data_IF_551115437497
#
_entry.id   IF_551115437497
#
_cell.length_a   1.000
_cell.length_b   1.000
_cell.length_c   1.000
_cell.angle_alpha   90.00
_cell.angle_beta   90.00
_cell.angle_gamma   90.00
#
_symmetry.space_group_name_H-M   'P 1'
#
loop_
_entity.id
_entity.type
_entity.pdbx_description
1 polymer ?
#
# COMPACT_ATOMS: atom_id res chain seq x y z
N UNK A 1 -33.79 4.07 -6.98
CA UNK A 1 -32.93 2.78 -6.76
C UNK A 1 -31.70 3.15 -7.51
N UNK A 2 -30.68 3.51 -6.81
CA UNK A 2 -29.14 3.64 -7.76
C UNK A 2 -28.78 2.36 -8.06
N UNK A 3 -28.96 1.97 -9.24
CA UNK A 3 -27.62 0.69 -9.31
C UNK A 3 -26.18 0.65 -9.29
N UNK A 4 -25.96 0.16 -8.39
CA UNK A 4 -24.96 -0.03 -7.86
C UNK A 4 -23.94 -0.76 -8.90
N UNK A 5 -23.20 -0.53 -9.64
CA UNK A 5 -22.70 -0.71 -10.56
C UNK A 5 -21.15 -1.36 -9.93
N UNK A 6 -21.33 -3.25 -10.30
CA UNK A 6 -20.45 -3.91 -9.82
C UNK A 6 -19.29 -3.12 -10.23
N UNK A 7 -18.03 -3.70 -8.46
CA UNK A 7 -17.08 -3.35 -9.14
C UNK A 7 -16.44 -4.08 -9.28
N UNK A 8 -15.62 -4.25 -11.33
CA UNK A 8 -14.80 -4.68 -11.13
C UNK A 8 -13.24 -5.38 -10.50
N UNK A 9 -12.76 -6.66 -11.16
CA UNK A 9 -11.68 -6.95 -10.11
C UNK A 9 -10.48 -6.18 -10.91
N UNK A 10 -10.60 -5.45 -11.84
CA UNK A 10 -9.42 -4.21 -12.48
C UNK A 10 -9.55 -2.82 -11.51
N UNK A 11 -10.39 -2.84 -10.86
CA UNK A 11 -11.10 -1.44 -10.18
C UNK A 11 -10.27 -1.54 -8.63
N UNK A 12 -10.47 -2.97 -8.32
CA UNK A 12 -10.17 -3.57 -7.12
C UNK A 12 -8.95 -3.52 -6.83
N UNK A 13 -8.49 -4.07 -7.73
CA UNK A 13 -6.61 -4.02 -8.39
C UNK A 13 -6.20 -2.53 -8.11
N UNK A 14 -6.87 -1.69 -8.86
CA UNK A 14 -6.34 -0.11 -9.13
C UNK A 14 -6.02 0.62 -7.62
N UNK A 15 -7.47 0.46 -6.89
CA UNK A 15 -7.43 0.88 -5.43
C UNK A 15 -6.49 0.07 -3.96
N UNK A 16 -6.33 -0.90 -4.59
CA UNK A 16 -5.27 -1.81 -3.84
C UNK A 16 -3.57 -0.82 -4.11
N UNK A 17 -3.67 -0.78 -5.30
CA UNK A 17 -1.90 -0.54 -5.24
C UNK A 17 -1.98 1.01 -5.40
N UNK A 18 -3.16 1.94 -5.11
CA UNK A 18 -2.97 3.26 -5.32
C UNK A 18 -2.84 3.23 -3.85
N UNK A 19 -3.60 2.67 -2.86
CA UNK A 19 -3.35 2.51 -1.16
C UNK A 19 -2.06 2.13 -1.19
N UNK A 20 -1.15 1.36 -1.63
CA UNK A 20 0.53 1.94 -1.33
C UNK A 20 1.13 2.54 -2.13
N UNK A 21 0.56 3.14 -3.04
CA UNK A 21 1.56 4.46 -3.67
C UNK A 21 1.03 5.61 -2.53
N UNK A 22 -0.36 5.78 -2.21
CA UNK A 22 -0.62 6.95 -1.29
C UNK A 22 0.04 6.84 0.06
N UNK A 23 0.41 5.73 0.98
CA UNK A 23 0.99 5.50 1.87
C UNK A 23 2.57 6.00 1.72
N UNK A 24 2.90 5.55 0.54
CA UNK A 24 4.61 6.02 0.03
C UNK A 24 4.57 7.31 -0.06
N UNK A 25 3.62 8.43 -0.52
CA UNK A 25 3.73 9.64 -0.63
C UNK A 25 3.46 10.27 0.80
N UNK A 26 2.24 9.59 1.39
CA UNK A 26 2.13 9.93 2.94
C UNK A 26 3.83 9.74 4.26
N UNK A 27 4.65 9.05 3.62
CA UNK A 27 5.75 8.42 4.33
C UNK A 27 6.95 9.21 3.75
N UNK A 28 6.73 9.98 2.70
CA UNK A 28 8.08 10.09 1.77
C UNK A 28 9.01 9.31 1.45
N UNK A 29 8.15 8.06 1.08
CA UNK A 29 9.15 6.85 0.74
C UNK A 29 8.66 6.35 -1.14
N UNK A 30 10.21 6.70 -1.53
CA UNK A 30 9.97 6.61 -2.97
C UNK A 30 9.85 5.26 -3.42
N UNK A 31 9.06 4.95 -4.91
CA UNK A 31 9.19 3.80 -5.19
C UNK A 31 9.90 3.13 -7.06
N UNK A 32 9.98 2.88 -7.44
CA UNK A 32 9.98 2.52 -8.88
C UNK A 32 9.34 2.77 -9.86
N UNK A 33 7.78 1.76 -9.43
CA UNK A 33 7.15 2.02 -10.63
C UNK A 33 5.48 1.42 -9.44
N UNK A 34 4.24 1.21 -9.42
CA UNK A 34 3.18 0.94 -9.32
C UNK A 34 2.26 0.36 -10.74
N UNK A 35 1.70 -0.76 -10.37
CA UNK A 35 1.10 -1.32 -11.65
C UNK A 35 0.54 -1.99 -11.40
N UNK A 36 -0.57 -2.20 -12.45
CA UNK A 36 -2.03 -3.28 -12.01
C UNK A 36 -1.67 -4.37 -13.56
N UNK A 37 -0.99 -4.45 -14.05
CA UNK A 37 -0.38 -5.30 -14.93
C UNK A 37 -0.16 -7.38 -14.19
N UNK A 38 -1.18 -7.64 -14.21
CA UNK A 38 -0.78 -8.92 -13.57
C UNK A 38 0.42 -9.56 -13.92
N UNK A 39 1.40 -10.51 -12.97
CA UNK A 39 2.62 -11.15 -13.45
C UNK A 39 1.88 -12.27 -13.20
N UNK A 40 1.79 -13.42 -13.82
CA UNK A 40 1.77 -14.64 -13.83
C UNK A 40 2.44 -15.74 -13.42
N UNK A 41 3.84 -15.16 -13.52
CA UNK A 41 5.21 -15.75 -12.84
C UNK A 41 5.13 -16.08 -11.69
N UNK A 42 4.74 -14.91 -10.80
CA UNK A 42 4.26 -14.48 -9.10
C UNK A 42 2.93 -14.57 -8.90
N UNK A 43 1.99 -14.89 -9.68
CA UNK A 43 0.34 -15.09 -9.16
C UNK A 43 -0.02 -13.89 -8.61
N UNK A 44 0.45 -12.18 -9.40
CA UNK A 44 0.62 -11.09 -8.97
C UNK A 44 -0.59 -10.76 -9.69
N UNK A 45 -1.40 -10.15 -9.16
CA UNK A 45 -2.72 -8.79 -10.04
C UNK A 45 -2.51 -7.60 -10.10
N UNK A 46 -1.30 -6.86 -9.31
CA UNK A 46 -0.97 -6.14 -9.85
C UNK A 46 0.41 -5.64 -8.39
N UNK A 47 1.43 -4.63 -8.22
CA UNK A 47 2.23 -4.57 -7.25
C UNK A 47 2.98 -3.50 -7.34
N UNK A 48 3.37 -3.14 -6.40
CA UNK A 48 4.48 -2.12 -6.04
C UNK A 48 5.82 -2.12 -6.41
N UNK A 49 6.73 -1.79 -6.83
CA UNK A 49 8.16 -1.86 -6.74
C UNK A 49 8.73 -0.92 -5.66
N UNK A 50 9.21 -1.02 -4.17
CA UNK A 50 9.77 -0.19 -3.77
C UNK A 50 11.27 0.39 -3.74
N UNK A 51 11.87 1.64 -4.11
CA UNK A 51 12.91 1.93 -3.81
C UNK A 51 13.38 0.98 -2.85
N UNK A 52 15.06 0.55 -2.79
CA UNK A 52 15.50 0.08 -1.63
C UNK A 52 15.72 1.28 -0.31
N UNK A 53 15.45 0.23 0.76
CA UNK A 53 15.72 0.98 2.00
C UNK A 53 16.89 1.19 2.47
N UNK A 54 17.48 2.32 2.66
CA UNK A 54 18.93 2.42 2.88
C UNK A 54 19.25 2.14 4.08
N UNK A 55 20.08 0.88 4.30
CA UNK A 55 20.52 -0.38 5.08
C UNK A 55 19.38 -0.10 6.24
N UNK A 56 18.36 -1.19 6.21
CA UNK A 56 18.37 -1.27 7.34
C UNK A 56 18.74 -3.07 7.67
N UNK A 57 19.49 -3.19 8.75
CA UNK A 57 20.88 -4.07 8.76
C UNK A 57 19.76 -4.85 10.08
N UNK A 58 19.11 -5.67 9.98
CA UNK A 58 18.81 -6.58 10.76
C UNK A 58 19.51 -7.12 12.69
N UNK A 59 20.58 -6.91 12.41
CA UNK A 59 21.72 -7.27 13.09
C UNK A 59 22.32 -6.41 14.29
N UNK A 60 22.11 -4.72 14.19
CA UNK A 60 22.79 -3.72 14.41
C UNK A 60 21.97 -3.48 15.58
N UNK A 61 20.79 -3.61 16.32
CA UNK A 61 20.13 -3.74 17.48
C UNK A 61 18.76 -3.02 17.13
N UNK A 62 17.90 -2.88 17.89
CA UNK A 62 16.33 -2.20 18.33
C UNK A 62 16.48 -0.97 18.20
N UNK A 63 17.05 -0.35 17.20
CA UNK A 63 17.49 1.41 17.04
C UNK A 63 15.99 1.94 16.78
N UNK A 64 15.96 2.71 17.23
CA UNK A 64 14.47 3.55 16.41
C UNK A 64 14.58 4.07 14.90
N UNK A 65 15.53 3.90 14.21
CA UNK A 65 15.67 4.49 12.54
C UNK A 65 15.18 3.30 12.61
N UNK A 66 15.64 1.50 12.68
CA UNK A 66 15.49 0.45 12.43
C UNK A 66 13.81 -0.10 12.38
N UNK A 67 13.33 0.49 13.30
CA UNK A 67 11.80 0.00 14.06
C UNK A 67 11.42 0.85 13.65
N UNK A 68 11.45 2.21 13.18
CA UNK A 68 10.63 3.18 12.52
C UNK A 68 10.70 2.44 10.54
N UNK A 69 11.64 2.02 10.22
CA UNK A 69 11.46 1.65 8.52
C UNK A 69 10.84 0.59 8.51
N UNK A 70 10.85 -0.21 9.49
CA UNK A 70 9.87 -1.65 9.74
C UNK A 70 8.61 -1.01 9.64
N UNK A 71 8.19 -0.60 10.62
CA UNK A 71 7.06 0.18 11.01
C UNK A 71 6.03 0.49 9.62
N UNK A 72 7.37 1.30 9.08
CA UNK A 72 7.15 2.05 7.57
C UNK A 72 6.24 1.28 6.09
N UNK A 73 7.38 -0.20 6.63
CA UNK A 73 7.32 -1.18 5.74
C UNK A 73 5.63 -1.71 5.92
N UNK A 74 5.37 -2.44 7.34
CA UNK A 74 3.98 -2.37 7.64
C UNK A 74 2.87 -1.71 7.30
N UNK A 75 3.40 -0.78 7.49
CA UNK A 75 2.16 0.17 7.08
C UNK A 75 1.86 0.29 5.34
N UNK A 76 2.76 0.51 4.66
CA UNK A 76 2.72 0.09 3.24
C UNK A 76 2.05 -1.11 2.58
N UNK A 77 2.51 -1.97 3.36
CA UNK A 77 1.34 -3.60 3.22
C UNK A 77 0.36 -3.57 3.57
N UNK A 78 -0.17 -2.54 4.55
CA UNK A 78 -1.15 -2.63 5.25
C UNK A 78 -2.15 -1.95 4.44
N UNK A 79 -1.67 -0.33 3.60
CA UNK A 79 -2.18 0.68 3.37
C UNK A 79 -3.25 0.01 1.52
N UNK A 80 -2.62 -1.13 0.73
CA UNK A 80 -3.27 -1.66 -0.31
C UNK A 80 -4.96 -2.26 0.27
N UNK A 81 -4.51 -3.52 1.06
CA UNK A 81 -5.44 -3.87 1.28
C UNK A 81 -6.49 -2.94 2.51
N UNK A 82 -6.30 -2.30 3.00
CA UNK A 82 -7.14 -0.91 3.15
C UNK A 82 -8.09 0.02 2.30
N UNK A 83 -7.03 0.14 1.54
CA UNK A 83 -7.89 0.83 0.40
C UNK A 83 -8.59 0.07 -0.58
N UNK A 84 -8.48 -1.33 -0.71
CA UNK A 84 -9.74 -2.11 -1.58
C UNK A 84 -10.75 -2.46 -0.23
N UNK A 85 -10.79 -2.64 1.19
CA UNK A 85 -11.43 -2.64 1.40
C UNK A 85 -12.64 -1.29 1.73
N UNK A 86 -12.04 -0.10 1.72
CA UNK A 86 -13.14 0.93 1.84
C UNK A 86 -13.35 0.96 0.44
N UNK A 87 -12.46 0.84 -0.66
CA UNK A 87 -13.48 0.65 -2.33
C UNK A 87 -14.35 -0.42 -2.10
N UNK A 88 -14.19 -1.66 -2.05
CA UNK A 88 -15.04 -2.70 -2.30
C UNK A 88 -16.16 -2.95 -0.77
N UNK A 89 -15.70 -2.35 0.04
CA UNK A 89 -16.88 -2.78 1.12
C UNK A 89 -16.91 -3.77 2.19
N UNK A 90 -15.24 -4.69 1.97
CA UNK A 90 -15.18 -5.63 2.21
C UNK A 90 -13.26 -5.98 2.44
N UNK A 91 -13.25 -6.61 3.35
CA UNK A 91 -11.71 -7.14 2.97
C UNK A 91 -11.21 -8.29 2.62
N UNK A 92 -10.40 -8.49 1.78
CA UNK A 92 -9.52 -9.57 0.60
C UNK A 92 -8.04 -9.50 0.91
N UNK A 93 -8.21 -10.48 2.26
CA UNK A 93 -6.62 -10.91 2.45
C UNK A 93 -6.08 -11.63 1.05
N UNK A 94 -7.15 -12.30 0.81
CA UNK A 94 -6.54 -13.95 -0.03
C UNK A 94 -5.95 -12.80 -1.18
N UNK A 95 -5.83 -11.98 -1.99
CA UNK A 95 -5.78 -10.96 -2.92
C UNK A 95 -3.62 -10.20 -2.19
N UNK A 96 -4.26 -10.44 -0.93
CA UNK A 96 -3.14 -9.87 -0.06
C UNK A 96 -1.91 -10.40 0.52
N UNK A 97 -1.54 -11.80 -0.27
CA UNK A 97 -0.67 -12.27 0.12
C UNK A 97 1.20 -12.48 0.21
N UNK A 98 1.44 -11.57 -0.72
CA UNK A 98 2.55 -11.29 -0.34
C UNK A 98 2.36 -10.07 0.17
N UNK A 99 1.71 -8.85 0.76
CA UNK A 99 1.61 -7.67 1.44
C UNK A 99 1.92 -8.43 3.22
N UNK A 100 0.73 -9.29 3.54
CA UNK A 100 0.79 -10.58 4.59
C UNK A 100 2.16 -10.81 4.97
N UNK A 101 2.45 -11.44 4.07
CA UNK A 101 4.35 -12.12 4.14
C UNK A 101 5.27 -10.89 4.41
N UNK A 102 4.96 -10.02 3.70
CA UNK A 102 6.04 -8.57 4.13
C UNK A 102 5.68 -8.22 5.52
N UNK A 103 4.97 -7.78 5.91
CA UNK A 103 3.87 -6.92 7.07
C UNK A 103 4.75 -7.76 8.10
N UNK A 104 3.59 -9.58 8.02
CA UNK A 104 4.57 -10.31 8.82
C UNK A 104 6.08 -10.18 9.15
N UNK A 105 6.95 -10.50 8.30
CA UNK A 105 8.41 -10.39 8.04
C UNK A 105 9.13 -9.24 9.38
N UNK A 106 8.21 -7.25 8.77
CA UNK A 106 8.91 -6.52 9.39
C UNK A 106 8.39 -7.00 10.52
N UNK A 107 7.38 -7.05 11.17
CA UNK A 107 6.91 -7.05 12.77
C UNK A 107 7.69 -8.12 13.68
N UNK A 108 7.70 -9.39 12.78
CA UNK A 108 9.12 -10.36 13.43
C UNK A 108 10.26 -9.75 13.93
N UNK A 109 11.02 -9.18 13.03
CA UNK A 109 12.23 -7.97 13.16
C UNK A 109 12.05 -7.19 14.26
N UNK A 110 10.75 -6.59 14.89
CA UNK A 110 10.76 -5.50 15.98
C UNK A 110 9.95 -5.72 16.93
N UNK A 111 9.82 -7.23 17.15
CA UNK A 111 8.81 -7.74 18.72
C UNK A 111 9.05 -9.09 19.18
N UNK A 112 9.21 -9.18 20.11
CA UNK A 112 9.85 -10.38 20.80
C UNK A 112 9.20 -11.50 20.74
N UNK A 113 7.58 -11.64 20.60
CA UNK A 113 6.83 -12.99 19.72
C UNK A 113 5.61 -12.65 18.73
N UNK A 114 4.88 -13.87 18.31
CA UNK A 114 3.90 -13.50 17.50
C UNK A 114 2.95 -13.58 18.00
N UNK A 115 2.47 -12.71 19.65
CA UNK A 115 1.56 -12.43 20.18
C UNK A 115 1.55 -10.48 20.19
N UNK A 116 2.94 -10.64 20.64
CA UNK A 116 3.52 -9.03 20.05
C UNK A 116 3.16 -8.91 18.78
N UNK A 117 3.91 -9.79 17.95
CA UNK A 117 3.84 -8.81 16.37
C UNK A 117 2.40 -8.97 15.83
N UNK A 118 1.44 -9.82 16.29
CA UNK A 118 -0.10 -9.60 16.07
C UNK A 118 -0.82 -8.55 16.55
N UNK A 119 -0.48 -8.44 17.90
CA UNK A 119 -0.97 -6.98 18.38
C UNK A 119 -0.14 -5.88 18.02
N UNK A 120 0.78 -5.37 17.24
CA UNK A 120 1.31 -4.31 16.68
C UNK A 120 0.83 -4.13 15.25
N UNK A 121 0.52 -5.52 14.68
CA UNK A 121 -0.12 -5.41 13.13
C UNK A 121 -1.51 -4.44 13.22
N UNK A 122 -1.64 -5.70 14.10
CA UNK A 122 -3.75 -5.17 14.77
C UNK A 122 -3.49 -3.30 15.42
N UNK A 123 -2.30 -2.65 15.64
CA UNK A 123 -2.46 -1.59 15.92
C UNK A 123 -2.26 -0.79 15.10
N UNK A 124 -1.04 -0.99 13.82
CA UNK A 124 -0.74 -0.76 12.50
C UNK A 124 -2.12 -0.50 11.64
N UNK A 125 -2.65 -1.81 11.81
CA UNK A 125 -3.68 -1.82 10.83
C UNK A 125 -4.95 -0.66 10.73
N UNK A 126 -5.07 -0.18 11.88
CA UNK A 126 -5.76 0.67 12.49
C UNK A 126 -5.79 2.41 12.15
N UNK A 127 -3.97 2.17 12.24
CA UNK A 127 -3.25 3.49 11.89
C UNK A 127 -3.45 3.61 10.44
N UNK A 128 -2.99 2.71 9.78
CA UNK A 128 -3.57 2.64 8.17
C UNK A 128 -4.43 3.00 7.78
N UNK A 129 -5.19 2.56 8.24
CA UNK A 129 -6.73 2.72 7.42
C UNK A 129 -7.25 4.32 7.62
N UNK A 130 -6.96 5.13 8.89
CA UNK A 130 -7.07 6.11 8.74
C UNK A 130 -5.99 7.51 8.08
N UNK A 131 -4.76 6.66 7.54
CA UNK A 131 -4.06 7.64 6.95
C UNK A 131 -4.65 7.02 5.78
N UNK A 132 -5.26 6.06 5.42
CA UNK A 132 -5.40 6.14 3.92
C UNK A 132 -6.82 6.98 3.53
N UNK A 133 -7.54 6.40 4.71
CA UNK A 133 -9.31 7.72 4.92
C UNK A 133 -8.78 9.24 4.58
N UNK A 134 -7.78 9.37 5.37
CA UNK A 134 -7.24 10.51 5.74
C UNK A 134 -6.91 11.06 4.00
N UNK A 135 -5.95 10.79 3.41
CA UNK A 135 -5.65 10.62 1.66
C UNK A 135 -6.39 10.39 0.73
N UNK A 136 -7.92 9.33 1.33
CA UNK A 136 -9.02 9.09 -0.14
C UNK A 136 -8.70 9.38 -1.53
N UNK A 137 -8.40 10.71 -1.30
CA UNK A 137 -8.84 11.83 -2.59
C UNK A 137 -7.49 11.28 -3.33
N UNK A 138 -6.24 11.51 -2.63
CA UNK A 138 -5.33 10.88 -3.37
C UNK A 138 -5.01 9.20 -3.89
N UNK A 139 -5.90 8.56 -2.99
CA UNK A 139 -6.19 7.00 -3.35
C UNK A 139 -6.94 7.23 -4.66
N UNK A 140 -7.92 7.89 -4.78
CA UNK A 140 -9.09 7.92 -6.51
C UNK A 140 -8.06 8.16 -7.58
N UNK A 141 -7.20 9.24 -7.14
CA UNK A 141 -6.24 9.85 -8.47
C UNK A 141 -5.48 8.88 -8.61
N UNK A 142 -4.73 8.27 -8.35
CA UNK A 142 -4.01 7.39 -8.51
C UNK A 142 -4.73 6.19 -8.68
N UNK A 143 -5.64 5.65 -8.31
CA UNK A 143 -6.47 4.52 -9.01
C UNK A 143 -6.63 4.67 -10.19
N UNK A 144 -7.38 5.87 -10.60
CA UNK A 144 -7.99 6.79 -11.92
C UNK A 144 -6.52 6.69 -13.01
N UNK A 145 -5.70 6.93 -12.73
CA UNK A 145 -4.32 6.80 -13.70
C UNK A 145 -3.98 5.81 -13.78
N UNK A 146 -4.06 4.96 -13.04
CA UNK A 146 -3.37 3.27 -13.33
C UNK A 146 -4.55 2.85 -14.36
N UNK A 147 -5.77 3.11 -13.79
CA UNK A 147 -6.74 2.20 -14.92
C UNK A 147 -6.62 2.76 -16.05
N UNK A 148 -5.98 3.96 -16.12
CA UNK A 148 -5.97 4.86 -17.73
C UNK A 148 -4.17 4.07 -18.54
N UNK A 149 -3.42 4.22 -17.62
CA UNK A 149 -1.75 3.97 -17.81
C UNK A 149 -1.38 2.54 -17.38
N UNK A 150 -1.98 1.87 -16.76
CA UNK A 150 -1.89 0.44 -16.18
C UNK A 150 -0.54 0.75 -15.34
N UNK A 151 0.29 1.27 -15.50
CA UNK A 151 1.81 1.70 -14.59
C UNK A 151 2.00 2.80 -14.70
N UNK A 152 2.64 2.94 -13.69
CA UNK A 152 2.67 4.30 -13.04
C UNK A 152 4.36 4.87 -12.89
N UNK A 153 5.65 5.26 -13.27
CA UNK A 153 6.73 5.53 -11.92
C UNK A 153 6.01 6.89 -10.80
N UNK A 154 7.02 6.15 -10.05
CA UNK A 154 6.99 7.65 -9.09
C UNK A 154 6.53 8.70 -9.53
N UNK A 155 7.71 9.84 -10.66
CA UNK A 155 7.26 11.00 -11.02
C UNK A 155 5.50 11.67 -12.00
N UNK A 156 5.58 10.14 -12.69
CA UNK A 156 3.71 10.14 -13.21
C UNK A 156 2.91 10.20 -12.23
N UNK A 157 2.79 9.51 -11.22
CA UNK A 157 2.36 9.44 -10.04
C UNK A 157 2.03 10.65 -9.69
N UNK A 158 3.37 11.26 -8.91
CA UNK A 158 3.45 12.57 -8.72
C UNK A 158 2.75 13.89 -9.68
N UNK A 159 2.99 13.99 -10.87
CA UNK A 159 2.46 14.10 -11.98
C UNK A 159 0.95 14.56 -11.63
N UNK A 160 0.32 13.04 -11.85
CA UNK A 160 -1.28 13.05 -11.63
C UNK A 160 -1.86 13.26 -10.61
N UNK A 161 -1.16 13.32 -9.27
CA UNK A 161 -1.87 14.32 -7.95
C UNK A 161 -1.22 15.45 -8.50
N UNK A 162 -0.60 16.48 -9.13
CA UNK A 162 -0.22 18.05 -8.95
C UNK A 162 -1.44 18.37 -10.04
N UNK A 163 -1.65 17.72 -10.95
CA UNK A 163 -2.32 18.03 -12.48
C UNK A 163 -3.91 18.17 -11.48
N UNK A 164 -4.32 17.27 -10.84
CA UNK A 164 -5.37 17.51 -9.81
C UNK A 164 -5.62 18.46 -9.14
N UNK A 165 -4.92 19.22 -8.55
CA UNK A 165 -4.95 20.74 -7.99
C UNK A 165 -5.75 21.22 -8.69
N UNK A 166 -4.40 21.53 -9.92
CA UNK A 166 -4.54 22.62 -11.32
C UNK A 166 -6.24 22.57 -11.71
N UNK A 167 -6.92 21.06 -12.01
CA UNK A 167 -8.10 21.35 -12.27
C UNK A 167 -9.57 21.73 -11.17
N UNK A 168 -9.49 22.45 -9.98
CA UNK A 168 -10.24 23.08 -9.70
C UNK A 168 -10.24 24.67 -9.26
#
# INVERSE_FOLDING_TARGET
>A
MKSTKRKTALQRTAFHEAGHAAMCFAQERKFHHVTIVAEEAEGSLGHILYAKLKSVQPDEGNDWKTRKSLENVILCSLAGPAAEAIYAGRRNWRGARGDLRSMTNAATGITFDAEEASAFISWLWIRANNVVQAKWRMVEILAAALLEQKTLSYKEAQLALRNSVLKK
#
